data_IF_508376129044
#
_entry.id   IF_508376129044
#
_cell.length_a   1.000
_cell.length_b   1.000
_cell.length_c   1.000
_cell.angle_alpha   90.00
_cell.angle_beta   90.00
_cell.angle_gamma   90.00
#
_symmetry.space_group_name_H-M   'P 1'
#
loop_
_entity.id
_entity.type
_entity.pdbx_description
1 polymer ?
#
# COMPACT_ATOMS: atom_id res chain seq x y z
N UNK A 1 -28.74 13.91 -7.35
CA UNK A 1 -29.11 12.92 -7.46
C UNK A 1 -27.73 11.61 -6.96
N UNK A 2 -27.02 11.17 -5.91
CA UNK A 2 -25.90 11.24 -6.32
C UNK A 2 -26.06 9.51 -6.58
N UNK A 3 -25.48 8.92 -7.28
CA UNK A 3 -25.67 7.55 -8.02
C UNK A 3 -25.44 6.60 -6.87
N UNK A 4 -25.70 5.71 -6.06
CA UNK A 4 -26.24 4.58 -4.94
C UNK A 4 -24.61 3.91 -5.19
N UNK A 5 -24.05 3.63 -6.62
CA UNK A 5 -22.79 2.87 -6.96
C UNK A 5 -21.44 3.97 -6.66
N UNK A 6 -21.69 4.88 -6.55
CA UNK A 6 -20.52 5.72 -6.13
C UNK A 6 -20.28 5.77 -4.64
N UNK A 7 -21.14 5.98 -3.95
CA UNK A 7 -21.43 5.97 -2.34
C UNK A 7 -20.53 4.44 -1.77
N UNK A 8 -20.96 3.64 -2.62
CA UNK A 8 -20.92 1.96 -2.21
C UNK A 8 -19.15 1.81 -2.61
N UNK A 9 -18.68 2.38 -4.11
CA UNK A 9 -16.87 2.60 -4.16
C UNK A 9 -16.58 3.17 -3.37
N UNK A 10 -16.33 4.18 -3.18
CA UNK A 10 -16.16 5.28 -2.08
C UNK A 10 -15.79 4.62 -0.31
N UNK A 11 -17.12 3.91 0.10
CA UNK A 11 -16.93 3.07 0.92
C UNK A 11 -16.06 1.72 0.88
N UNK A 12 -15.81 1.16 0.07
CA UNK A 12 -15.01 0.17 -0.34
C UNK A 12 -13.97 0.33 -0.14
N UNK A 13 -13.15 1.58 -1.22
CA UNK A 13 -11.90 2.16 -0.91
C UNK A 13 -11.27 3.01 0.39
N UNK A 14 -12.24 2.72 0.80
CA UNK A 14 -12.25 3.56 2.62
C UNK A 14 -11.90 2.41 3.69
N UNK A 15 -13.00 0.96 3.55
CA UNK A 15 -12.83 -0.11 4.23
C UNK A 15 -11.61 -0.79 3.82
N UNK A 16 -10.60 -0.81 2.73
CA UNK A 16 -9.72 -1.50 1.58
C UNK A 16 -8.47 -0.59 2.40
N UNK A 17 -8.51 0.57 2.99
CA UNK A 17 -6.90 1.19 3.56
C UNK A 17 -7.20 1.12 4.78
N UNK A 18 -8.08 1.06 5.70
CA UNK A 18 -8.44 0.74 6.54
C UNK A 18 -8.03 -0.57 7.11
N UNK A 19 -8.20 -2.01 6.54
CA UNK A 19 -7.42 -2.76 6.35
C UNK A 19 -5.84 -2.82 6.04
N UNK A 20 -5.80 -2.54 5.04
CA UNK A 20 -4.26 -2.12 4.84
C UNK A 20 -3.61 -1.53 6.14
N UNK A 21 -3.67 -0.52 6.67
CA UNK A 21 -3.62 0.18 7.97
C UNK A 21 -3.18 -1.26 8.79
N UNK A 22 -4.50 -1.80 9.30
CA UNK A 22 -4.23 -2.38 10.06
C UNK A 22 -3.26 -3.57 9.79
N UNK A 23 -3.27 -4.32 8.82
CA UNK A 23 -1.62 -5.48 8.52
C UNK A 23 -0.65 -4.42 8.49
N UNK A 24 -0.54 -3.56 7.94
CA UNK A 24 0.70 -2.89 7.65
C UNK A 24 1.33 -2.47 9.61
N UNK A 25 0.69 -2.00 10.52
CA UNK A 25 1.29 -1.38 11.61
C UNK A 25 1.64 -2.76 12.33
N UNK A 26 1.25 -4.15 11.87
CA UNK A 26 1.83 -5.52 13.10
C UNK A 26 3.14 -5.52 11.77
N UNK A 27 3.06 -5.42 11.08
CA UNK A 27 4.10 -6.16 10.03
C UNK A 27 5.29 -4.65 10.05
N UNK A 28 5.09 -3.68 10.93
CA UNK A 28 6.72 -3.16 11.34
C UNK A 28 7.39 -4.02 12.60
N UNK A 29 6.86 -3.99 13.08
CA UNK A 29 7.00 -5.50 14.11
C UNK A 29 7.68 -6.83 13.75
N UNK A 30 7.05 -7.32 13.19
CA UNK A 30 7.80 -8.44 11.63
C UNK A 30 9.33 -8.28 11.08
N UNK A 31 8.81 -7.22 10.43
CA UNK A 31 10.33 -6.49 9.63
C UNK A 31 11.36 -6.46 11.03
N UNK A 32 11.28 -5.81 11.79
CA UNK A 32 12.29 -5.42 12.99
C UNK A 32 13.02 -6.40 13.39
N UNK A 33 11.78 -7.74 13.52
CA UNK A 33 12.00 -8.88 14.37
C UNK A 33 13.15 -9.79 13.41
N UNK A 34 12.67 -10.04 12.05
CA UNK A 34 13.34 -10.38 10.65
C UNK A 34 14.58 -9.80 10.87
N UNK A 35 14.65 -8.67 10.51
CA UNK A 35 15.88 -8.23 10.65
C UNK A 35 17.07 -8.22 11.62
N UNK A 36 16.39 -8.51 12.84
CA UNK A 36 17.24 -8.73 14.35
C UNK A 36 17.82 -10.55 14.33
N UNK A 37 16.85 -10.97 13.76
CA UNK A 37 16.78 -12.69 13.44
C UNK A 37 18.08 -12.87 12.02
N UNK A 38 18.45 -12.21 11.64
CA UNK A 38 19.29 -12.18 10.31
C UNK A 38 21.27 -11.40 11.33
N UNK A 39 21.40 -11.06 12.27
CA UNK A 39 22.27 -10.85 12.53
C UNK A 39 22.20 -9.19 11.95
N UNK A 40 21.43 -8.71 11.76
CA UNK A 40 21.85 -7.05 10.75
C UNK A 40 21.45 -6.52 12.47
N UNK A 41 22.45 -5.13 12.12
CA UNK A 41 22.67 -4.00 13.16
C UNK A 41 21.19 -3.61 13.41
N UNK A 42 20.99 -2.94 14.86
CA UNK A 42 20.18 -2.19 15.09
C UNK A 42 19.49 -1.47 14.57
N UNK A 43 20.58 -0.14 14.40
CA UNK A 43 20.56 1.09 13.32
C UNK A 43 20.07 0.11 11.98
N UNK A 44 20.09 -0.59 11.13
CA UNK A 44 19.86 -1.08 10.05
C UNK A 44 18.21 -2.01 10.25
N UNK A 45 17.90 -2.80 11.05
CA UNK A 45 16.58 -2.97 11.89
C UNK A 45 15.32 -1.43 12.24
N UNK A 46 16.14 -0.59 12.71
CA UNK A 46 14.96 0.27 12.87
C UNK A 46 14.97 1.43 11.95
N UNK A 47 16.08 1.34 11.00
CA UNK A 47 15.97 2.22 9.92
C UNK A 47 14.80 1.73 8.67
N UNK A 48 15.01 0.32 8.69
CA UNK A 48 13.68 -0.42 8.06
C UNK A 48 12.39 -0.56 8.98
N UNK A 49 12.53 -0.89 9.34
CA UNK A 49 10.74 -0.19 10.39
C UNK A 49 10.34 1.14 10.22
N UNK A 50 11.51 2.41 10.32
CA UNK A 50 10.72 3.62 10.52
C UNK A 50 10.49 3.83 9.07
N UNK A 51 11.40 3.32 7.68
CA UNK A 51 10.77 3.77 6.26
C UNK A 51 9.28 3.05 6.30
N UNK A 52 9.25 1.52 6.77
CA UNK A 52 7.72 1.12 6.78
C UNK A 52 7.10 2.24 7.50
N UNK A 53 7.28 2.33 8.75
CA UNK A 53 5.93 2.86 9.24
C UNK A 53 5.71 4.72 8.16
N UNK A 54 6.66 5.26 7.74
CA UNK A 54 6.08 6.36 6.62
C UNK A 54 5.44 5.69 5.76
N UNK A 55 5.49 4.53 5.23
CA UNK A 55 4.31 3.80 4.35
C UNK A 55 2.49 3.68 5.06
N UNK A 56 3.27 3.16 6.35
CA UNK A 56 1.90 3.46 6.65
C UNK A 56 1.12 4.44 7.16
N UNK A 57 2.25 5.54 7.47
CA UNK A 57 1.52 6.83 7.61
C UNK A 57 0.78 7.83 6.54
N UNK A 58 1.20 7.33 5.31
CA UNK A 58 0.79 7.50 4.21
C UNK A 58 -0.82 6.52 3.61
N UNK A 59 -0.59 5.36 4.10
CA UNK A 59 -2.12 4.75 4.28
C UNK A 59 -3.36 5.33 5.04
N UNK A 60 -2.95 6.06 6.45
CA UNK A 60 -3.35 6.66 7.09
C UNK A 60 -3.85 7.92 6.93
N UNK A 61 -3.17 8.52 6.14
CA UNK A 61 -3.19 10.13 5.49
C UNK A 61 -4.42 9.91 4.30
N UNK A 62 -4.33 8.32 3.43
CA UNK A 62 -4.78 8.08 2.32
C UNK A 62 -6.56 7.91 2.89
N UNK A 63 -6.42 7.49 4.20
CA UNK A 63 -7.79 7.11 4.72
C UNK A 63 -8.91 8.52 5.02
N UNK A 64 -7.85 9.42 5.95
CA UNK A 64 -8.56 10.30 6.30
C UNK A 64 -8.82 11.36 5.09
N UNK A 65 -8.21 11.30 4.09
CA UNK A 65 -8.25 12.31 2.72
C UNK A 65 -9.63 12.04 1.96
N UNK A 66 -10.10 10.75 1.69
CA UNK A 66 -11.14 10.33 0.82
C UNK A 66 -12.15 10.92 1.34
N UNK A 67 -12.41 11.40 2.71
CA UNK A 67 -14.04 11.55 3.21
C UNK A 67 -14.14 12.94 2.55
N UNK A 68 -12.81 13.63 2.05
CA UNK A 68 -12.82 15.16 1.14
C UNK A 68 -13.22 14.72 -0.57
N UNK A 69 -13.01 13.40 -0.96
CA UNK A 69 -13.40 13.53 -2.44
C UNK A 69 -14.81 13.03 -2.67
N UNK A 70 -15.25 14.22 -3.62
CA UNK A 70 -16.13 14.13 -4.39
C UNK A 70 -17.04 12.53 -4.68
N UNK A 71 -18.26 12.41 -4.56
CA UNK A 71 -18.83 10.86 -5.04
C UNK A 71 -19.07 10.94 -6.83
N UNK A 72 -18.76 12.21 -7.51
CA UNK A 72 -19.08 12.30 -8.67
C UNK A 72 -18.31 11.53 -9.85
N UNK A 73 -16.53 11.00 -9.41
CA UNK A 73 -15.35 10.55 -10.14
C UNK A 73 -15.40 9.00 -9.94
N UNK A 74 -16.67 8.10 -10.04
CA UNK A 74 -16.87 6.26 -10.12
C UNK A 74 -15.71 5.92 -11.11
N UNK A 75 -15.21 6.04 -11.87
CA UNK A 75 -13.80 5.79 -12.59
C UNK A 75 -12.58 5.63 -11.39
N UNK A 76 -12.18 7.41 -11.27
CA UNK A 76 -10.50 7.37 -9.84
C UNK A 76 -11.16 6.37 -8.87
N UNK A 77 -12.33 6.12 -7.90
CA UNK A 77 -12.83 5.37 -7.05
C UNK A 77 -11.97 3.94 -7.63
N UNK A 78 -12.84 3.34 -8.68
CA UNK A 78 -11.93 2.19 -9.52
C UNK A 78 -10.74 1.74 -9.37
N UNK A 79 -9.99 3.04 -10.21
CA UNK A 79 -8.41 3.36 -10.14
C UNK A 79 -7.77 2.96 -8.85
N UNK A 80 -8.37 3.68 -7.71
CA UNK A 80 -7.42 3.62 -6.37
C UNK A 80 -7.97 2.62 -5.70
N UNK A 81 -9.10 1.53 -6.29
CA UNK A 81 -9.36 0.23 -5.59
C UNK A 81 -8.30 -0.82 -6.35
N UNK A 82 -8.35 -0.76 -7.68
CA UNK A 82 -7.09 -1.59 -8.23
C UNK A 82 -5.63 -1.22 -7.70
N UNK A 83 -5.13 -0.34 -7.37
CA UNK A 83 -3.94 0.03 -6.45
C UNK A 83 -3.63 -0.61 -5.54
N UNK A 84 -4.90 -0.37 -4.62
CA UNK A 84 -4.70 -1.09 -3.25
C UNK A 84 -5.47 -2.39 -3.43
N UNK A 85 -5.69 -3.50 -4.20
CA UNK A 85 -5.51 -4.67 -4.61
C UNK A 85 -4.31 -5.00 -5.16
N UNK A 86 -3.25 -3.93 -5.74
CA UNK A 86 -1.57 -4.28 -6.01
C UNK A 86 -0.86 -4.29 -4.46
N UNK A 87 -1.61 -3.41 -3.74
CA UNK A 87 -0.84 -3.25 -2.83
C UNK A 87 -0.70 -4.20 -1.76
N UNK A 88 -2.08 -4.57 -1.38
CA UNK A 88 -2.45 -6.09 -0.99
C UNK A 88 -1.93 -6.77 -1.36
N UNK A 89 -1.85 -7.34 -3.13
CA UNK A 89 -0.85 -8.59 -3.24
C UNK A 89 0.25 -8.54 -3.08
N UNK A 90 1.31 -7.23 -3.11
CA UNK A 90 2.64 -7.20 -3.07
C UNK A 90 3.00 -7.30 -1.44
N UNK A 91 2.07 -6.80 -0.49
CA UNK A 91 2.65 -6.82 0.69
C UNK A 91 2.42 -9.05 1.01
N UNK A 92 1.81 -9.34 0.45
CA UNK A 92 1.43 -10.75 0.63
C UNK A 92 2.71 -11.90 0.39
N UNK A 93 2.71 -11.39 -1.08
CA UNK A 93 3.78 -11.90 -1.61
C UNK A 93 5.00 -12.35 -1.21
N UNK A 94 5.83 -11.61 -0.50
CA UNK A 94 7.15 -12.01 0.88
C UNK A 94 6.48 -12.87 1.69
N UNK A 95 5.40 -12.91 2.17
CA UNK A 95 4.98 -14.18 3.37
C UNK A 95 5.04 -15.44 2.52
N UNK A 96 4.28 -15.59 1.42
CA UNK A 96 4.05 -16.57 0.38
C UNK A 96 5.66 -17.38 0.38
N UNK A 97 6.80 -16.29 0.22
CA UNK A 97 7.85 -16.76 -0.67
C UNK A 97 8.32 -17.47 0.40
N UNK A 98 8.41 -16.66 1.33
CA UNK A 98 9.52 -17.20 3.03
C UNK A 98 8.13 -18.29 3.56
N UNK A 99 7.28 -18.36 3.29
CA UNK A 99 6.76 -20.03 3.78
C UNK A 99 7.54 -21.05 2.62
N UNK A 100 7.20 -20.94 0.99
CA UNK A 100 7.60 -21.62 0.79
C UNK A 100 8.93 -22.27 0.87
N UNK A 101 10.06 -21.25 0.96
CA UNK A 101 11.40 -21.31 1.38
C UNK A 101 11.42 -21.96 2.41
N UNK A 102 11.27 -21.58 3.28
CA UNK A 102 11.32 -22.51 5.13
C UNK A 102 10.71 -23.81 4.89
N UNK A 103 10.04 -24.29 4.21
CA UNK A 103 9.49 -25.42 4.34
C UNK A 103 9.73 -26.33 3.27
N UNK A 104 10.36 -25.80 2.18
CA UNK A 104 11.42 -26.47 1.37
C UNK A 104 12.80 -26.60 1.25
N UNK A 105 13.19 -27.60 1.65
CA UNK A 105 14.49 -27.61 1.76
C UNK A 105 15.17 -27.88 0.46
N UNK A 106 14.38 -26.92 -0.61
CA UNK A 106 14.94 -26.67 -1.93
C UNK A 106 16.56 -26.57 -2.32
N UNK A 107 16.95 -28.00 -2.55
CA UNK A 107 18.36 -27.98 -3.16
C UNK A 107 17.80 -27.04 -4.39
N UNK A 108 17.83 -25.91 -4.52
CA UNK A 108 17.82 -25.04 -5.68
C UNK A 108 19.00 -25.08 -5.82
N UNK A 109 19.20 -26.09 -6.92
CA UNK A 109 20.37 -26.08 -7.66
C UNK A 109 20.52 -25.06 -8.87
N UNK A 110 20.05 -23.99 -9.02
CA UNK A 110 19.72 -23.43 -9.81
C UNK A 110 19.50 -22.04 -9.68
N UNK A 111 20.78 -20.97 -9.21
CA UNK A 111 21.17 -19.83 -9.07
C UNK A 111 20.21 -19.02 -9.37
N UNK A 112 19.56 -19.12 -10.80
CA UNK A 112 19.11 -18.21 -11.51
C UNK A 112 17.39 -17.82 -10.83
N UNK A 113 16.69 -19.50 -10.14
CA UNK A 113 15.53 -19.12 -9.38
C UNK A 113 15.63 -18.34 -8.34
N UNK A 114 17.19 -18.51 -7.40
CA UNK A 114 17.11 -18.08 -6.33
C UNK A 114 17.11 -16.35 -6.49
N UNK A 115 17.62 -15.91 -7.56
CA UNK A 115 17.79 -14.54 -7.66
C UNK A 115 16.59 -14.02 -8.26
N UNK A 116 15.79 -14.72 -9.25
CA UNK A 116 14.12 -13.87 -9.50
C UNK A 116 13.51 -13.66 -7.91
N UNK A 117 14.00 -15.23 -7.20
CA UNK A 117 12.72 -14.76 -6.46
C UNK A 117 13.25 -13.52 -5.42
N UNK A 118 13.98 -13.71 -4.98
CA UNK A 118 14.93 -12.08 -3.85
C UNK A 118 14.29 -11.32 -4.68
N UNK A 119 14.68 -11.11 -6.18
CA UNK A 119 14.10 -9.07 -7.30
C UNK A 119 13.02 -9.16 -6.95
N UNK A 120 11.95 -10.52 -6.79
CA UNK A 120 10.52 -10.36 -6.75
C UNK A 120 9.83 -9.85 -5.12
N UNK A 121 10.42 -10.79 -4.29
CA UNK A 121 11.04 -10.02 -2.87
C UNK A 121 11.22 -8.87 -2.48
N UNK A 122 12.22 -8.24 -3.29
CA UNK A 122 12.93 -6.77 -2.92
C UNK A 122 11.76 -5.88 -3.11
N UNK A 123 11.45 -5.95 -4.96
CA UNK A 123 10.77 -5.18 -5.73
C UNK A 123 8.71 -5.61 -4.68
N UNK A 124 8.60 -6.48 -4.25
CA UNK A 124 7.02 -6.48 -3.76
C UNK A 124 6.86 -5.88 -2.31
N UNK A 125 8.01 -5.66 -1.63
CA UNK A 125 8.23 -4.51 -0.12
C UNK A 125 8.37 -3.05 -1.07
N UNK A 126 9.42 -2.85 -2.41
CA UNK A 126 9.09 -1.39 -2.11
C UNK A 126 7.80 -1.00 -2.96
N UNK A 127 7.09 -2.21 -3.29
CA UNK A 127 5.72 -1.79 -4.00
C UNK A 127 4.70 -1.62 -3.01
N UNK A 128 5.08 -1.96 -2.01
CA UNK A 128 4.25 -1.96 -0.43
C UNK A 128 4.50 -0.88 0.05
N UNK A 129 5.48 -0.24 -0.06
CA UNK A 129 6.42 0.82 0.93
C UNK A 129 5.35 2.39 -0.03
N UNK A 130 5.92 2.08 -1.40
CA UNK A 130 5.63 3.49 -2.04
C UNK A 130 4.14 3.26 -2.64
N UNK A 131 3.43 2.56 -2.89
CA UNK A 131 2.12 2.72 -3.24
C UNK A 131 1.32 3.19 -2.47
N UNK A 132 1.18 3.20 -0.98
CA UNK A 132 0.61 4.43 -0.19
C UNK A 132 0.97 5.73 -0.77
N UNK A 133 1.97 6.27 -0.86
CA UNK A 133 2.39 7.49 -0.70
C UNK A 133 2.03 8.09 -2.77
N UNK A 134 2.14 7.24 -3.48
CA UNK A 134 1.35 7.56 -4.80
C UNK A 134 -0.20 7.73 -5.03
N UNK A 135 -0.65 6.84 -3.39
CA UNK A 135 -2.28 7.02 -3.80
C UNK A 135 -2.34 8.18 -3.17
N UNK A 136 -1.81 8.40 -2.20
CA UNK A 136 -2.31 9.85 -1.48
C UNK A 136 -1.84 11.04 -2.07
N UNK A 137 -0.64 11.01 -3.24
CA UNK A 137 -0.91 12.37 -3.90
C UNK A 137 -1.90 12.19 -5.33
N UNK A 138 -2.53 11.40 -5.31
CA UNK A 138 -3.65 10.76 -6.25
C UNK A 138 -4.57 11.06 -5.76
N UNK A 139 -5.38 11.20 -4.79
CA UNK A 139 -6.08 11.57 -4.16
C UNK A 139 -5.55 13.10 -3.45
N UNK A 140 -4.68 13.34 -3.13
CA UNK A 140 -4.44 14.91 -2.85
C UNK A 140 -4.86 15.20 -4.34
N UNK A 141 -3.95 15.29 -5.66
CA UNK A 141 -4.47 16.12 -6.32
C UNK A 141 -6.04 16.01 -7.29
N UNK A 142 -6.46 15.04 -6.82
CA UNK A 142 -7.85 14.59 -7.72
C UNK A 142 -8.71 15.81 -6.10
N UNK A 143 -8.44 16.34 -4.92
CA UNK A 143 -9.23 16.98 -3.92
C UNK A 143 -9.01 18.37 -4.70
N UNK A 144 -7.61 18.76 -4.94
CA UNK A 144 -7.10 19.60 -5.51
C UNK A 144 -8.16 20.03 -7.16
N UNK A 145 -7.91 19.12 -7.67
CA UNK A 145 -9.01 19.54 -9.02
C UNK A 145 -10.34 19.65 -8.71
N UNK A 146 -11.17 18.94 -8.05
CA UNK A 146 -12.46 19.09 -7.30
C UNK A 146 -12.53 20.59 -6.98
N UNK A 147 -11.84 20.85 -6.00
CA UNK A 147 -12.33 22.19 -5.07
C UNK A 147 -11.64 23.80 -6.26
N UNK A 148 -10.37 23.08 -7.17
CA UNK A 148 -10.42 24.52 -8.64
C UNK A 148 -11.51 24.32 -9.46
N UNK A 149 -12.48 23.09 -9.80
CA UNK A 149 -13.19 22.95 -10.36
C UNK A 149 -15.09 23.55 -9.89
N UNK A 150 -15.09 23.34 -8.86
CA UNK A 150 -16.22 23.63 -8.27
C UNK A 150 -16.46 25.33 -7.78
N UNK A 151 -15.07 26.17 -7.58
CA UNK A 151 -15.07 27.25 -7.31
C UNK A 151 -15.41 28.54 -8.85
N UNK A 152 -14.58 27.64 -10.10
CA UNK A 152 -15.12 27.89 -11.47
C UNK A 152 -16.61 28.55 -11.71
N UNK A 153 -17.47 27.40 -10.92
CA UNK A 153 -19.07 27.34 -11.18
C UNK A 153 -19.34 28.20 -10.47
N UNK A 154 -18.84 28.82 -9.14
CA UNK A 154 -19.51 29.91 -8.71
C UNK A 154 -19.21 31.23 -9.23
N UNK A 155 -18.15 31.38 -9.92
CA UNK A 155 -17.65 32.47 -10.27
C UNK A 155 -18.28 32.86 -11.98
N UNK A 156 -19.50 31.75 -12.62
CA UNK A 156 -19.97 32.05 -13.50
C UNK A 156 -22.03 31.97 -13.46
#
# INVERSE_FOLDING_TARGET
MIPLETTTLKNGVRNHIQFLVTIQIFFVAVLYSFYRSIDSSEVVANNVGNNWGVGVAFCILSYLLVSFLSEKNVKFFAWIQGLLAINLLAFIFPIIIVIVTANNSLEFNIQWVFTIVNWVFIASLYVSLYLPIIITVLITIMIFITLLTDRKIENL
#
